data_IF_849689682020
#
_entry.id   IF_849689682020
#
_cell.length_a   1.000
_cell.length_b   1.000
_cell.length_c   1.000
_cell.angle_alpha   90.00
_cell.angle_beta   90.00
_cell.angle_gamma   90.00
#
_symmetry.space_group_name_H-M   'P 1'
#
loop_
_entity.id
_entity.type
_entity.pdbx_description
1 polymer ?
#
# COMPACT_ATOMS: atom_id res chain seq x y z
N UNK A 1 -29.68 -21.09 56.82
CA UNK A 1 -29.44 -22.70 56.82
C UNK A 1 -28.20 -22.81 55.52
N UNK A 2 -26.98 -22.79 56.37
CA UNK A 2 -25.68 -23.59 55.67
C UNK A 2 -26.01 -25.05 56.17
N UNK A 3 -25.31 -26.07 55.00
CA UNK A 3 -24.20 -26.76 55.99
C UNK A 3 -23.31 -26.56 54.75
N UNK A 4 -21.92 -26.89 55.72
CA UNK A 4 -20.99 -27.30 56.76
C UNK A 4 -20.01 -28.28 55.34
N UNK A 5 -18.57 -28.42 55.53
CA UNK A 5 -17.66 -27.91 56.00
C UNK A 5 -17.28 -29.39 56.44
N UNK A 6 -15.89 -30.12 56.33
CA UNK A 6 -14.72 -30.78 56.68
C UNK A 6 -13.99 -30.71 56.59
N UNK A 7 -12.81 -29.99 57.72
CA UNK A 7 -11.27 -30.18 57.80
C UNK A 7 -10.78 -31.34 58.37
N UNK A 8 -9.55 -31.99 58.25
CA UNK A 8 -8.93 -31.83 59.26
C UNK A 8 -7.40 -33.09 58.98
N UNK A 9 -6.54 -32.03 59.36
CA UNK A 9 -4.85 -32.56 59.87
C UNK A 9 -3.98 -33.36 59.07
N UNK A 10 -2.73 -33.30 59.00
CA UNK A 10 -1.43 -32.36 59.26
C UNK A 10 -0.33 -33.35 60.00
N UNK A 11 0.83 -33.57 60.04
CA UNK A 11 1.56 -33.53 60.97
C UNK A 11 2.85 -34.95 60.17
N UNK A 12 3.86 -34.61 59.67
CA UNK A 12 5.26 -34.63 60.16
C UNK A 12 5.83 -36.02 60.22
N UNK A 13 7.59 -35.83 59.91
CA UNK A 13 8.75 -35.90 60.13
C UNK A 13 9.05 -37.22 58.96
N UNK A 14 10.23 -37.68 58.63
CA UNK A 14 11.75 -36.74 59.39
C UNK A 14 13.15 -37.37 58.50
N UNK A 15 14.16 -36.95 59.09
CA UNK A 15 15.38 -37.21 58.57
C UNK A 15 16.37 -36.83 57.27
N UNK A 16 16.90 -36.37 57.41
CA UNK A 16 18.65 -35.34 57.83
C UNK A 16 19.02 -36.13 56.48
N UNK A 17 20.51 -35.82 55.99
CA UNK A 17 21.74 -34.58 56.86
C UNK A 17 22.33 -33.91 56.23
N UNK A 18 22.00 -32.82 56.30
CA UNK A 18 23.61 -32.13 57.09
C UNK A 18 24.47 -31.40 55.50
N UNK A 19 25.18 -30.74 55.56
CA UNK A 19 25.74 -29.80 56.90
C UNK A 19 26.42 -28.20 55.88
N UNK A 20 26.02 -27.27 56.71
CA UNK A 20 27.15 -26.31 57.63
C UNK A 20 28.00 -25.17 56.41
N UNK A 21 28.07 -23.93 56.14
CA UNK A 21 28.19 -23.24 57.32
C UNK A 21 28.41 -21.48 56.70
N UNK A 22 27.81 -20.73 57.46
CA UNK A 22 28.38 -19.02 57.65
C UNK A 22 29.63 -18.59 57.32
N UNK A 23 29.49 -17.32 56.82
CA UNK A 23 28.63 -16.42 57.35
C UNK A 23 29.27 -14.81 56.68
N UNK A 24 28.42 -13.56 56.87
CA UNK A 24 28.50 -12.60 57.17
C UNK A 24 29.71 -11.41 56.81
N UNK A 25 28.91 -10.12 56.65
CA UNK A 25 29.69 -8.59 56.68
C UNK A 25 30.61 -8.44 55.33
N UNK A 26 31.15 -6.95 55.03
CA UNK A 26 30.20 -5.87 55.55
C UNK A 26 31.23 -4.92 54.47
N UNK A 27 30.75 -3.67 54.03
CA UNK A 27 31.30 -2.29 54.15
C UNK A 27 32.36 -1.87 52.75
N UNK A 28 32.27 -0.71 52.75
CA UNK A 28 32.92 0.52 51.88
C UNK A 28 34.05 0.33 50.56
N UNK A 29 33.75 0.88 49.56
CA UNK A 29 34.70 2.19 49.18
C UNK A 29 35.99 2.20 49.07
N UNK A 30 36.18 2.84 47.86
CA UNK A 30 37.11 3.71 46.92
C UNK A 30 38.76 2.50 46.46
N UNK A 31 38.75 3.55 44.87
CA UNK A 31 40.07 3.94 44.85
C UNK A 31 40.59 2.93 43.37
N UNK A 32 40.81 3.15 42.65
CA UNK A 32 41.63 2.93 41.05
C UNK A 32 43.13 1.93 40.52
N UNK A 33 43.18 1.70 39.50
CA UNK A 33 43.87 1.21 38.73
C UNK A 33 43.59 -0.01 37.99
N UNK A 34 43.54 -0.65 36.68
CA UNK A 34 43.72 -0.57 35.31
C UNK A 34 43.40 -1.46 34.78
N UNK A 35 43.01 -0.81 33.41
CA UNK A 35 43.42 -2.33 31.80
C UNK A 35 42.15 -3.08 31.58
N UNK A 36 41.19 -3.00 31.07
CA UNK A 36 41.14 -3.86 29.60
C UNK A 36 40.44 -3.25 28.54
N UNK A 37 41.00 -3.61 27.22
CA UNK A 37 40.88 -2.77 25.74
C UNK A 37 38.91 -2.73 25.36
N UNK A 38 38.44 -2.35 24.51
CA UNK A 38 37.61 -1.90 24.07
C UNK A 38 37.23 -1.47 22.93
N UNK A 39 37.41 -2.68 21.48
CA UNK A 39 37.52 -1.65 20.30
C UNK A 39 36.49 -1.37 19.64
N UNK A 40 36.14 -0.33 19.16
CA UNK A 40 35.16 0.39 18.49
C UNK A 40 35.58 0.84 17.25
N UNK A 41 34.42 0.51 15.97
CA UNK A 41 35.27 1.22 14.84
C UNK A 41 34.44 2.41 14.79
N UNK A 42 35.14 3.99 14.10
CA UNK A 42 34.66 5.07 13.59
C UNK A 42 34.42 5.57 12.59
N UNK A 43 34.15 5.68 11.07
CA UNK A 43 33.92 6.16 10.10
C UNK A 43 33.84 7.95 10.30
N UNK A 44 34.30 8.60 9.56
CA UNK A 44 34.29 10.07 9.95
C UNK A 44 34.09 10.46 8.55
N UNK A 45 33.31 11.44 8.09
CA UNK A 45 33.67 12.46 6.92
C UNK A 45 34.08 13.55 7.48
N UNK A 46 34.72 14.30 6.69
CA UNK A 46 34.72 15.68 6.64
C UNK A 46 35.04 16.83 5.67
N UNK A 47 34.77 17.61 5.61
CA UNK A 47 34.46 18.97 4.40
C UNK A 47 35.41 20.01 4.78
N UNK A 48 36.12 20.77 4.19
CA UNK A 48 35.91 22.37 3.39
C UNK A 48 36.79 22.37 2.77
N UNK A 49 36.78 22.96 1.49
CA UNK A 49 36.61 24.93 1.31
C UNK A 49 37.93 25.27 1.27
N UNK A 50 37.95 26.32 0.18
CA UNK A 50 39.20 27.63 0.35
C UNK A 50 40.30 27.13 -0.71
N UNK A 51 40.29 27.67 -2.10
CA UNK A 51 40.86 29.21 -2.22
C UNK A 51 42.12 29.15 -2.89
N UNK A 52 42.46 29.82 -4.37
CA UNK A 52 43.01 30.99 -4.53
C UNK A 52 44.85 30.29 -5.22
N UNK A 53 44.87 30.95 -6.33
CA UNK A 53 45.92 31.70 -6.64
C UNK A 53 47.06 30.98 -7.65
N UNK A 54 46.96 31.25 -9.16
CA UNK A 54 48.35 31.91 -10.03
C UNK A 54 48.97 30.96 -10.59
N UNK A 55 49.93 30.90 -11.79
CA UNK A 55 50.80 31.03 -12.81
C UNK A 55 51.49 29.83 -13.12
N UNK A 56 52.08 29.32 -14.13
CA UNK A 56 52.32 30.02 -15.65
C UNK A 56 52.91 29.29 -16.35
N UNK A 57 53.53 29.09 -17.52
CA UNK A 57 54.11 29.26 -18.42
C UNK A 57 54.41 27.53 -18.98
N UNK A 58 53.96 27.62 -20.69
CA UNK A 58 54.64 28.03 -21.94
C UNK A 58 55.25 26.81 -22.18
N UNK A 59 55.49 26.28 -23.98
CA UNK A 59 55.42 26.78 -25.03
C UNK A 59 55.13 26.18 -25.61
N UNK A 60 54.22 26.88 -27.21
CA UNK A 60 55.25 27.01 -28.23
C UNK A 60 55.60 26.21 -29.08
N UNK A 61 55.77 25.70 -30.24
CA UNK A 61 55.44 26.58 -31.71
C UNK A 61 55.69 25.34 -32.46
N UNK A 62 54.73 24.87 -33.17
CA UNK A 62 54.71 24.89 -35.07
C UNK A 62 55.95 24.03 -35.37
N UNK A 63 55.78 24.33 -37.18
CA UNK A 63 54.94 23.77 -37.87
C UNK A 63 55.37 22.62 -39.35
N UNK A 64 54.45 21.65 -39.67
CA UNK A 64 54.61 21.73 -41.29
C UNK A 64 55.45 19.55 -41.77
N UNK A 65 55.63 19.29 -42.61
CA UNK A 65 54.55 19.37 -43.91
C UNK A 65 54.51 17.57 -44.49
N UNK A 66 53.95 17.08 -44.76
CA UNK A 66 53.18 16.48 -46.25
C UNK A 66 54.49 15.26 -46.64
N UNK A 67 53.91 14.01 -46.91
CA UNK A 67 54.48 13.52 -48.80
C UNK A 67 53.34 12.11 -48.11
N UNK A 68 52.49 11.71 -49.50
CA UNK A 68 52.07 10.69 -49.97
C UNK A 68 52.32 9.82 -50.51
N UNK A 69 52.42 8.69 -50.25
CA UNK A 69 52.67 7.21 -51.43
C UNK A 69 51.62 6.37 -51.52
N UNK A 70 51.54 5.67 -52.57
CA UNK A 70 50.28 4.69 -53.22
C UNK A 70 51.25 3.40 -53.00
N UNK A 71 50.68 1.80 -52.49
CA UNK A 71 51.31 0.60 -53.34
C UNK A 71 50.21 -0.41 -52.80
N UNK A 72 50.32 -0.59 -54.22
CA UNK A 72 49.40 -2.25 -54.17
C UNK A 72 49.43 -3.41 -53.31
N UNK A 73 48.26 -4.74 -53.57
CA UNK A 73 48.27 -5.61 -52.98
C UNK A 73 49.51 -6.80 -53.36
N UNK A 74 50.14 -8.64 -53.31
CA UNK A 74 48.75 -9.59 -52.91
C UNK A 74 48.73 -10.60 -51.91
N UNK A 75 48.27 -10.76 -51.83
CA UNK A 75 48.11 -12.69 -51.23
C UNK A 75 49.13 -13.38 -50.53
N UNK A 76 48.91 -14.14 -49.46
CA UNK A 76 49.19 -16.00 -49.49
C UNK A 76 48.22 -16.29 -47.86
N UNK A 77 48.80 -17.79 -47.96
CA UNK A 77 47.91 -18.40 -46.93
C UNK A 77 48.55 -19.17 -45.49
N UNK A 78 48.03 -19.21 -44.94
CA UNK A 78 48.12 -19.96 -43.65
C UNK A 78 48.23 -19.47 -42.05
N UNK A 79 47.66 -19.85 -41.31
CA UNK A 79 46.88 -21.03 -40.91
C UNK A 79 47.80 -21.24 -39.24
N UNK A 80 46.73 -22.31 -38.53
CA UNK A 80 46.53 -22.53 -36.93
C UNK A 80 46.51 -21.70 -35.92
N UNK A 81 45.32 -21.93 -35.30
CA UNK A 81 44.69 -21.23 -34.26
C UNK A 81 45.96 -21.29 -32.95
N UNK A 82 45.85 -20.56 -31.91
CA UNK A 82 45.80 -20.87 -30.78
C UNK A 82 45.36 -19.67 -30.21
N UNK A 83 44.24 -20.31 -29.07
CA UNK A 83 43.46 -19.08 -28.15
C UNK A 83 42.91 -19.80 -26.79
N UNK A 84 43.76 -19.74 -25.99
CA UNK A 84 43.75 -19.97 -24.62
C UNK A 84 42.93 -18.65 -23.68
N UNK A 85 41.90 -19.25 -23.13
CA UNK A 85 40.64 -18.35 -23.22
C UNK A 85 40.57 -17.36 -22.24
N UNK A 86 40.42 -15.83 -22.58
CA UNK A 86 40.24 -14.73 -21.86
C UNK A 86 38.64 -14.69 -21.26
N UNK A 87 38.42 -14.70 -19.57
CA UNK A 87 36.96 -14.95 -19.36
C UNK A 87 36.33 -13.68 -19.02
N UNK A 88 36.12 -12.47 -19.65
CA UNK A 88 35.95 -11.39 -18.97
C UNK A 88 35.24 -10.63 -20.17
N UNK A 89 34.12 -11.41 -20.57
CA UNK A 89 33.07 -10.79 -21.96
C UNK A 89 31.43 -10.58 -21.47
N UNK A 90 31.42 -11.20 -20.38
CA UNK A 90 29.73 -11.45 -20.06
C UNK A 90 29.18 -10.13 -19.33
N UNK A 91 30.17 -9.28 -18.79
CA UNK A 91 29.72 -7.68 -18.62
C UNK A 91 28.94 -6.78 -19.80
N UNK A 92 29.87 -6.95 -20.72
CA UNK A 92 29.61 -6.22 -22.08
C UNK A 92 28.68 -6.20 -22.65
N UNK A 93 27.82 -7.74 -22.87
CA UNK A 93 27.17 -7.83 -23.95
C UNK A 93 25.40 -7.07 -23.73
N UNK A 94 25.08 -7.33 -22.19
CA UNK A 94 23.99 -6.96 -21.62
C UNK A 94 24.06 -5.15 -22.03
N UNK A 95 24.94 -4.32 -21.74
CA UNK A 95 25.38 -3.13 -21.42
C UNK A 95 24.92 -2.59 -23.42
N UNK A 96 25.66 -3.60 -24.12
CA UNK A 96 25.96 -3.16 -25.58
C UNK A 96 24.48 -3.46 -26.42
N UNK A 97 23.25 -4.36 -25.95
CA UNK A 97 22.32 -4.81 -26.23
C UNK A 97 21.58 -3.23 -25.63
N UNK A 98 21.82 -3.13 -24.43
CA UNK A 98 20.92 -2.04 -24.06
C UNK A 98 20.95 -0.52 -25.05
N UNK A 99 22.81 -0.36 -25.17
CA UNK A 99 22.38 0.93 -25.95
C UNK A 99 21.84 0.78 -27.50
N UNK A 100 21.93 -0.70 -28.38
CA UNK A 100 21.79 -0.61 -29.54
C UNK A 100 20.00 -0.64 -29.32
N UNK A 101 19.54 -0.79 -28.09
CA UNK A 101 17.81 -0.81 -27.87
C UNK A 101 17.65 0.97 -28.13
N UNK A 102 18.78 1.42 -26.94
CA UNK A 102 18.31 3.23 -26.65
C UNK A 102 18.30 4.03 -28.34
N UNK A 103 19.63 3.55 -28.80
CA UNK A 103 19.78 3.94 -30.56
C UNK A 103 18.21 4.03 -31.97
N UNK A 104 18.15 2.29 -31.27
CA UNK A 104 16.54 2.16 -32.22
C UNK A 104 15.43 2.86 -31.28
N UNK A 105 15.29 3.37 -30.20
CA UNK A 105 14.28 3.70 -29.78
C UNK A 105 14.06 5.52 -30.04
N UNK A 106 15.85 5.71 -29.79
CA UNK A 106 15.82 7.24 -30.03
C UNK A 106 15.32 7.61 -31.48
N UNK A 107 16.05 6.81 -32.57
CA UNK A 107 15.65 6.47 -34.51
C UNK A 107 13.95 6.47 -34.29
N UNK A 108 13.02 5.89 -33.56
CA UNK A 108 12.06 5.24 -33.52
C UNK A 108 10.99 6.43 -32.86
N UNK A 109 11.68 7.38 -32.16
CA UNK A 109 11.05 8.58 -31.49
C UNK A 109 10.02 9.38 -32.16
N UNK A 110 10.10 9.42 -33.33
CA UNK A 110 9.39 10.39 -33.83
C UNK A 110 8.48 10.03 -34.43
N UNK A 111 8.30 8.79 -34.90
CA UNK A 111 6.97 8.26 -35.01
C UNK A 111 5.89 7.33 -34.11
N UNK A 112 6.70 6.94 -33.09
CA UNK A 112 6.41 6.78 -31.60
C UNK A 112 5.84 7.53 -31.18
N UNK A 113 5.55 9.35 -31.05
CA UNK A 113 5.73 10.28 -31.03
C UNK A 113 4.43 10.96 -32.03
N UNK A 114 4.15 10.62 -33.13
CA UNK A 114 3.02 11.05 -34.08
C UNK A 114 2.05 10.12 -33.33
N UNK A 115 2.47 8.81 -33.27
CA UNK A 115 1.65 7.27 -33.15
C UNK A 115 0.67 7.94 -31.65
N UNK A 116 1.55 8.19 -30.67
CA UNK A 116 0.89 8.42 -29.24
C UNK A 116 -0.16 10.11 -29.31
N UNK A 117 0.65 11.15 -30.55
CA UNK A 117 -0.36 11.99 -30.53
C UNK A 117 -1.65 11.87 -31.14
N UNK A 118 -1.72 10.59 -32.30
CA UNK A 118 -2.89 10.89 -32.72
C UNK A 118 -4.00 9.51 -31.98
N UNK A 119 -3.09 8.83 -30.96
CA UNK A 119 -4.01 8.04 -30.24
C UNK A 119 -4.11 8.94 -29.32
N UNK A 120 -3.99 9.78 -28.10
CA UNK A 120 -4.26 10.91 -27.28
C UNK A 120 -5.60 11.82 -28.15
N UNK A 121 -5.22 12.08 -29.54
CA UNK A 121 -6.47 12.85 -30.35
C UNK A 121 -7.69 12.09 -30.33
N UNK A 122 -7.53 10.97 -30.72
CA UNK A 122 -8.54 9.84 -30.84
C UNK A 122 -9.05 9.49 -29.16
N UNK A 123 -8.43 9.79 -28.12
CA UNK A 123 -9.10 9.40 -26.85
C UNK A 123 -9.65 10.97 -25.66
N UNK A 124 -9.00 11.81 -26.37
CA UNK A 124 -8.82 12.60 -25.25
C UNK A 124 -9.90 13.45 -24.54
N UNK A 125 -11.27 13.24 -25.00
CA UNK A 125 -12.37 12.88 -24.39
C UNK A 125 -12.33 11.79 -23.21
N UNK A 126 -12.27 10.58 -23.81
CA UNK A 126 -11.92 9.68 -22.32
C UNK A 126 -10.89 9.71 -21.37
N UNK A 127 -10.07 10.91 -21.90
CA UNK A 127 -8.60 10.47 -20.89
C UNK A 127 -9.05 11.65 -20.40
N UNK A 128 -9.57 12.88 -21.07
CA UNK A 128 -9.68 14.11 -19.66
C UNK A 128 -10.86 13.53 -19.08
N UNK A 129 -11.77 12.78 -19.02
CA UNK A 129 -12.42 12.32 -17.96
C UNK A 129 -11.99 11.13 -17.03
N UNK A 130 -11.36 10.03 -17.28
CA UNK A 130 -10.06 9.53 -16.66
C UNK A 130 -9.53 10.25 -15.68
N UNK A 131 -8.75 11.45 -16.14
CA UNK A 131 -7.53 12.76 -14.90
C UNK A 131 -9.16 13.37 -13.97
N UNK A 132 -10.24 13.38 -14.48
CA UNK A 132 -11.35 14.03 -13.93
C UNK A 132 -11.76 13.58 -12.50
N UNK A 133 -12.00 12.14 -13.29
CA UNK A 133 -12.56 11.23 -12.10
C UNK A 133 -11.44 10.68 -11.21
N UNK A 134 -10.16 10.53 -11.80
CA UNK A 134 -8.91 10.65 -10.40
C UNK A 134 -8.73 11.38 -9.31
N UNK A 135 -8.87 12.74 -10.26
CA UNK A 135 -9.04 14.19 -9.18
C UNK A 135 -10.08 13.66 -8.51
N UNK A 136 -10.76 13.71 -8.84
CA UNK A 136 -11.97 13.50 -7.98
C UNK A 136 -12.09 12.71 -7.09
N UNK A 137 -11.59 11.69 -7.24
CA UNK A 137 -11.22 10.46 -6.37
C UNK A 137 -9.71 10.88 -4.68
N UNK A 138 -9.19 10.87 -5.77
CA UNK A 138 -7.88 11.79 -4.86
C UNK A 138 -8.05 12.68 -4.18
N UNK A 139 -8.93 13.47 -3.83
CA UNK A 139 -9.44 14.96 -3.62
C UNK A 139 -10.58 14.02 -2.42
N UNK A 140 -11.35 13.42 -3.26
CA UNK A 140 -12.44 12.98 -1.64
C UNK A 140 -11.69 12.02 -0.93
N UNK A 141 -11.06 11.20 -1.25
CA UNK A 141 -10.13 10.67 0.03
C UNK A 141 -9.12 10.79 0.56
N UNK A 142 -8.46 12.07 0.48
CA UNK A 142 -7.98 12.94 1.20
C UNK A 142 -8.60 13.65 2.45
N UNK A 143 -9.60 14.30 1.63
CA UNK A 143 -11.24 14.90 2.42
C UNK A 143 -11.52 13.84 3.18
N UNK A 144 -11.91 12.94 3.29
CA UNK A 144 -12.22 11.59 4.35
C UNK A 144 -11.55 11.41 5.12
N UNK A 145 -10.38 11.01 4.81
CA UNK A 145 -9.11 11.04 5.77
C UNK A 145 -9.07 11.68 6.52
N UNK A 146 -8.44 13.18 6.30
CA UNK A 146 -8.47 14.28 7.20
C UNK A 146 -9.72 14.90 7.67
N UNK A 147 -11.11 14.45 7.51
CA UNK A 147 -11.64 14.41 8.74
C UNK A 147 -12.44 13.09 9.73
N UNK A 148 -12.05 12.38 9.23
CA UNK A 148 -11.91 10.90 10.40
C UNK A 148 -10.56 11.37 11.16
N UNK A 149 -10.05 11.78 10.74
CA UNK A 149 -8.62 12.46 11.71
C UNK A 149 -8.82 13.67 12.90
N UNK A 150 -9.85 14.48 12.05
CA UNK A 150 -9.94 15.39 13.09
C UNK A 150 -11.03 15.33 14.15
N UNK A 151 -11.49 13.88 13.91
CA UNK A 151 -12.48 13.83 15.08
C UNK A 151 -13.98 14.19 15.35
N UNK A 152 -13.80 14.62 16.71
CA UNK A 152 -14.68 15.89 17.44
C UNK A 152 -14.63 17.55 16.46
N UNK A 153 -13.53 17.81 15.97
CA UNK A 153 -13.17 18.72 15.37
C UNK A 153 -13.40 18.51 13.81
N UNK A 154 -14.01 17.81 12.91
CA UNK A 154 -14.57 17.47 12.06
C UNK A 154 -15.53 18.77 11.79
N UNK A 155 -15.03 18.82 10.36
CA UNK A 155 -16.61 20.28 10.08
C UNK A 155 -17.62 19.23 9.58
N UNK A 156 -18.77 19.43 9.82
CA UNK A 156 -19.73 18.81 9.53
C UNK A 156 -20.36 19.56 8.05
N UNK A 157 -20.00 20.71 7.88
CA UNK A 157 -20.41 20.98 6.95
C UNK A 157 -19.39 20.92 5.78
N UNK A 158 -17.99 20.58 5.87
CA UNK A 158 -17.13 19.94 4.92
C UNK A 158 -17.25 18.81 4.53
N UNK A 159 -18.04 17.88 5.56
CA UNK A 159 -18.56 16.34 5.55
C UNK A 159 -20.29 16.70 4.19
N UNK A 160 -20.98 17.57 4.88
CA UNK A 160 -22.03 17.53 4.06
C UNK A 160 -21.69 18.17 2.52
N UNK A 161 -20.80 18.83 2.00
CA UNK A 161 -20.82 18.92 0.76
C UNK A 161 -19.93 18.26 0.20
N UNK A 162 -18.89 17.72 0.99
CA UNK A 162 -18.29 16.44 -0.10
C UNK A 162 -19.20 14.99 -0.12
N UNK A 163 -20.34 15.04 0.50
CA UNK A 163 -21.55 14.13 0.24
C UNK A 163 -22.36 14.32 -0.93
N UNK A 164 -22.41 15.93 -1.24
CA UNK A 164 -23.31 16.35 -2.09
C UNK A 164 -22.69 16.15 -3.46
N UNK A 165 -21.31 16.98 -3.63
CA UNK A 165 -20.10 16.47 -4.25
C UNK A 165 -20.04 15.24 -4.73
N UNK A 166 -20.03 14.50 -3.91
CA UNK A 166 -19.49 12.85 -4.52
C UNK A 166 -20.98 12.47 -4.98
N UNK A 167 -22.33 12.63 -4.37
CA UNK A 167 -23.39 12.63 -5.12
C UNK A 167 -23.88 12.78 -6.52
N UNK A 168 -23.46 14.21 -6.30
CA UNK A 168 -23.31 15.25 -7.57
C UNK A 168 -22.47 14.45 -8.81
N UNK A 169 -21.36 13.91 -8.64
CA UNK A 169 -20.72 13.35 -9.45
C UNK A 169 -20.87 11.96 -10.02
N UNK A 170 -22.10 11.16 -9.18
CA UNK A 170 -22.35 10.19 -9.19
C UNK A 170 -23.69 10.18 -10.06
N UNK A 171 -24.73 11.24 -10.12
CA UNK A 171 -25.90 11.91 -11.01
C UNK A 171 -25.21 11.94 -12.12
N UNK A 172 -23.93 13.08 -12.64
CA UNK A 172 -23.60 13.17 -13.66
C UNK A 172 -23.19 12.44 -14.32
N UNK A 173 -21.87 11.18 -14.07
CA UNK A 173 -22.16 10.41 -14.46
C UNK A 173 -23.25 9.62 -15.11
N UNK A 174 -23.78 8.87 -14.43
CA UNK A 174 -25.57 8.41 -14.45
C UNK A 174 -25.81 8.90 -15.61
N UNK A 175 -26.09 10.22 -15.54
CA UNK A 175 -27.00 11.06 -16.80
C UNK A 175 -26.12 11.38 -18.03
N UNK A 176 -24.67 11.19 -18.34
CA UNK A 176 -23.71 11.48 -19.25
C UNK A 176 -23.53 9.75 -19.67
N UNK A 177 -23.64 9.01 -19.18
CA UNK A 177 -23.45 7.73 -19.90
C UNK A 177 -24.84 6.59 -19.47
N UNK A 178 -26.39 7.49 -19.24
CA UNK A 178 -27.67 6.72 -19.23
C UNK A 178 -27.69 5.97 -20.89
N UNK A 179 -27.13 6.51 -21.88
CA UNK A 179 -27.20 6.39 -23.42
C UNK A 179 -26.42 4.87 -23.58
N UNK A 180 -25.47 4.78 -22.84
CA UNK A 180 -24.45 3.48 -22.57
C UNK A 180 -24.99 2.27 -21.67
N UNK A 181 -26.24 2.85 -21.06
CA UNK A 181 -27.07 1.70 -19.98
C UNK A 181 -25.62 1.35 -18.75
N UNK A 182 -24.62 1.73 -18.62
CA UNK A 182 -23.48 1.78 -17.54
C UNK A 182 -24.36 0.98 -16.69
N UNK A 183 -25.62 1.60 -15.91
CA UNK A 183 -25.83 0.96 -14.86
C UNK A 183 -26.27 -0.56 -14.91
N UNK A 184 -26.42 -1.01 -16.03
CA UNK A 184 -26.66 -2.51 -15.93
C UNK A 184 -25.29 -3.67 -15.73
N UNK A 185 -24.17 -2.43 -16.36
CA UNK A 185 -22.93 -3.24 -15.41
C UNK A 185 -23.14 -3.02 -13.91
N UNK A 186 -23.49 -2.18 -12.94
CA UNK A 186 -23.14 -2.27 -11.91
C UNK A 186 -24.31 -3.51 -11.15
N UNK A 187 -25.44 -3.81 -11.95
CA UNK A 187 -26.39 -5.17 -11.48
C UNK A 187 -26.07 -6.23 -11.82
N UNK A 188 -24.75 -6.30 -12.73
CA UNK A 188 -23.93 -7.39 -13.27
C UNK A 188 -25.20 -7.99 -14.19
N UNK A 189 -25.79 -6.86 -15.02
CA UNK A 189 -26.58 -7.08 -15.95
C UNK A 189 -26.03 -6.95 -17.00
N UNK A 190 -25.91 -7.59 -18.58
CA UNK A 190 -25.33 -6.61 -19.45
C UNK A 190 -25.85 -5.24 -20.48
N UNK A 191 -24.95 -4.57 -20.31
CA UNK A 191 -25.39 -2.94 -21.00
C UNK A 191 -26.31 -3.97 -22.31
N UNK A 192 -27.08 -3.05 -23.21
CA UNK A 192 -27.67 -3.46 -24.29
C UNK A 192 -27.05 -2.35 -25.46
N UNK A 193 -24.90 -2.49 -25.08
CA UNK A 193 -24.41 -2.20 -26.46
C UNK A 193 -23.83 -2.84 -26.87
N UNK A 194 -23.97 -3.06 -28.52
CA UNK A 194 -23.20 -4.37 -29.27
C UNK A 194 -21.97 -3.30 -29.83
N UNK A 195 -21.16 -3.49 -28.72
CA UNK A 195 -19.78 -3.01 -28.93
C UNK A 195 -18.87 -3.60 -28.47
N UNK A 196 -18.11 -4.22 -29.40
CA UNK A 196 -17.04 -5.47 -28.92
C UNK A 196 -15.26 -5.07 -28.93
N UNK A 197 -14.82 -3.84 -28.84
CA UNK A 197 -13.79 -2.96 -28.70
C UNK A 197 -13.21 -3.25 -27.49
N UNK A 198 -11.97 -3.81 -27.30
CA UNK A 198 -10.72 -3.94 -26.46
C UNK A 198 -10.66 -2.51 -25.63
N UNK A 199 -11.12 -1.32 -25.84
CA UNK A 199 -10.68 0.00 -25.37
C UNK A 199 -12.14 0.30 -24.50
N UNK A 200 -13.66 -0.58 -24.95
CA UNK A 200 -14.90 0.59 -24.90
C UNK A 200 -14.97 -0.81 -23.24
N UNK A 201 -14.57 -1.78 -23.50
CA UNK A 201 -14.56 -2.83 -22.55
C UNK A 201 -13.86 -2.69 -21.68
N UNK A 202 -12.70 -1.55 -21.66
CA UNK A 202 -11.45 -1.17 -20.58
C UNK A 202 -12.07 0.04 -19.84
N UNK A 203 -13.02 1.12 -21.18
CA UNK A 203 -13.49 2.52 -20.63
C UNK A 203 -14.62 2.05 -19.52
N UNK A 204 -15.92 0.90 -19.78
CA UNK A 204 -17.12 0.53 -19.66
C UNK A 204 -16.14 -0.21 -17.80
N UNK A 205 -15.63 -0.81 -17.88
CA UNK A 205 -14.79 -1.48 -16.77
C UNK A 205 -14.18 -0.19 -15.65
N UNK A 206 -13.12 0.76 -16.02
CA UNK A 206 -12.76 1.92 -15.51
C UNK A 206 -13.82 2.78 -14.87
N UNK A 207 -14.76 3.50 -15.62
CA UNK A 207 -16.04 4.07 -15.04
C UNK A 207 -17.19 3.39 -14.30
N UNK A 208 -17.02 2.30 -14.04
CA UNK A 208 -17.94 1.50 -13.24
C UNK A 208 -17.06 1.73 -11.81
N UNK A 209 -16.00 0.95 -11.67
CA UNK A 209 -14.87 0.95 -10.65
C UNK A 209 -14.99 2.29 -9.90
N UNK A 210 -15.10 3.78 -10.74
CA UNK A 210 -14.90 4.78 -10.46
C UNK A 210 -16.12 5.29 -9.64
N UNK A 211 -17.01 4.84 -10.22
CA UNK A 211 -18.86 5.23 -9.88
C UNK A 211 -18.97 4.42 -8.71
N UNK A 212 -18.66 3.06 -8.53
CA UNK A 212 -18.57 2.42 -6.88
C UNK A 212 -17.51 2.64 -5.93
N UNK A 213 -16.46 3.66 -6.31
CA UNK A 213 -15.55 3.95 -5.09
C UNK A 213 -16.41 5.18 -4.66
N UNK A 214 -16.90 5.80 -5.61
CA UNK A 214 -17.88 7.73 -5.28
C UNK A 214 -18.80 7.00 -4.19
N UNK A 215 -19.87 6.17 -4.65
CA UNK A 215 -20.79 5.57 -4.12
C UNK A 215 -20.75 5.18 -2.56
N UNK A 216 -19.43 4.12 -2.35
CA UNK A 216 -18.67 3.76 -0.98
C UNK A 216 -18.03 5.08 -0.54
N UNK A 217 -17.25 5.91 -1.29
CA UNK A 217 -16.85 6.96 -0.17
C UNK A 217 -18.00 7.84 0.24
N UNK A 218 -19.16 7.84 -0.75
CA UNK A 218 -20.09 8.79 -0.31
C UNK A 218 -20.69 7.53 0.89
N UNK A 219 -21.33 6.57 0.94
CA UNK A 219 -21.36 6.01 2.24
C UNK A 219 -20.30 6.22 3.68
N UNK A 220 -19.08 6.75 3.19
CA UNK A 220 -18.17 6.52 4.28
C UNK A 220 -17.97 7.80 4.78
N UNK A 221 -18.23 9.13 3.96
CA UNK A 221 -18.97 10.03 4.01
C UNK A 221 -19.94 10.21 4.96
N UNK A 222 -21.32 9.85 4.42
CA UNK A 222 -22.55 9.53 5.90
C UNK A 222 -22.36 9.01 7.15
N UNK A 223 -21.17 7.90 7.18
CA UNK A 223 -20.87 7.47 8.65
C UNK A 223 -20.01 8.66 9.35
N UNK A 224 -19.28 9.59 8.45
CA UNK A 224 -18.82 10.95 9.31
C UNK A 224 -19.67 11.75 9.82
N UNK A 225 -21.05 12.18 9.12
CA UNK A 225 -22.11 13.26 9.30
C UNK A 225 -23.11 12.31 10.70
N UNK A 226 -23.06 11.41 10.88
CA UNK A 226 -23.67 10.67 11.91
C UNK A 226 -22.99 10.93 13.03
N UNK A 227 -24.29 11.85 14.41
CA UNK A 227 -23.87 11.85 15.61
C UNK A 227 -23.13 10.51 16.54
N UNK A 228 -22.29 11.12 17.38
CA UNK A 228 -21.92 10.34 18.11
C UNK A 228 -22.50 9.63 19.18
N UNK A 229 -24.25 10.24 19.87
CA UNK A 229 -25.27 9.36 20.32
C UNK A 229 -25.50 7.68 19.45
N UNK A 230 -25.52 8.05 18.05
CA UNK A 230 -26.03 6.57 17.28
C UNK A 230 -24.83 6.01 17.17
N UNK A 231 -23.50 6.18 16.75
CA UNK A 231 -22.46 5.52 16.57
C UNK A 231 -20.89 6.21 17.13
N UNK A 232 -20.46 5.51 18.29
CA UNK A 232 -19.31 5.94 18.64
C UNK A 232 -18.29 5.54 17.53
N UNK A 233 -17.10 6.76 17.79
CA UNK A 233 -15.89 7.16 16.87
C UNK A 233 -14.70 6.11 17.01
N UNK A 234 -14.98 4.65 17.79
CA UNK A 234 -14.42 3.82 17.59
C UNK A 234 -15.27 2.95 16.79
N UNK A 235 -16.28 2.48 16.72
CA UNK A 235 -17.50 1.93 16.06
C UNK A 235 -16.99 2.53 14.53
N UNK A 236 -17.08 3.56 14.40
CA UNK A 236 -17.12 4.38 12.87
C UNK A 236 -16.03 3.74 12.33
N UNK A 237 -14.76 3.87 13.31
CA UNK A 237 -13.66 2.98 12.19
C UNK A 237 -13.71 1.71 11.61
N UNK A 238 -14.49 0.62 12.24
CA UNK A 238 -15.05 -0.33 11.87
C UNK A 238 -15.82 -0.52 10.62
N UNK A 239 -16.80 0.20 10.56
CA UNK A 239 -17.68 0.41 9.21
C UNK A 239 -17.02 0.87 8.26
N UNK A 240 -16.02 1.74 8.51
CA UNK A 240 -14.94 2.15 7.32
C UNK A 240 -14.42 0.70 6.60
N UNK A 241 -13.81 0.09 7.52
CA UNK A 241 -13.23 -1.08 7.11
C UNK A 241 -13.99 -2.22 6.50
N UNK A 242 -15.51 -2.37 7.20
CA UNK A 242 -15.97 -3.45 6.96
C UNK A 242 -16.84 -2.61 4.81
N UNK A 243 -17.10 -1.26 5.33
CA UNK A 243 -17.73 -1.33 3.82
C UNK A 243 -16.41 -0.98 2.71
N UNK A 244 -15.13 -1.04 3.09
CA UNK A 244 -13.90 -0.68 1.91
C UNK A 244 -13.80 -1.65 1.29
N UNK A 245 -13.81 -3.00 2.73
CA UNK A 245 -13.34 -4.60 2.30
C UNK A 245 -14.68 -4.97 1.05
N UNK A 246 -16.71 -4.92 1.44
CA UNK A 246 -16.95 -5.03 0.84
C UNK A 246 -17.06 -4.38 -0.50
N UNK A 247 -16.96 -2.85 -0.78
CA UNK A 247 -16.35 -2.54 -1.69
C UNK A 247 -15.51 -2.56 -2.85
N UNK A 248 -14.12 -3.78 -2.11
CA UNK A 248 -13.24 -4.24 -2.98
C UNK A 248 -14.04 -5.67 -3.87
N UNK A 249 -15.00 -6.41 -3.07
CA UNK A 249 -15.59 -7.59 -3.08
C UNK A 249 -16.35 -7.20 -3.74
N UNK A 250 -17.22 -6.14 -4.01
CA UNK A 250 -18.45 -5.79 -4.99
C UNK A 250 -17.95 -5.50 -6.12
N UNK A 251 -16.46 -4.75 -6.21
CA UNK A 251 -15.78 -4.31 -7.92
C UNK A 251 -14.86 -5.57 -7.86
N UNK A 252 -15.14 -6.60 -7.34
CA UNK A 252 -14.58 -7.71 -8.42
C UNK A 252 -15.01 -8.37 -9.22
N UNK A 253 -16.29 -8.36 -8.62
CA UNK A 253 -17.67 -9.25 -9.43
C UNK A 253 -18.44 -7.98 -10.74
N UNK A 254 -18.29 -6.77 -10.62
CA UNK A 254 -18.66 -5.93 -11.45
C UNK A 254 -18.32 -6.33 -12.86
N UNK A 255 -16.58 -6.30 -13.32
CA UNK A 255 -16.20 -6.66 -14.30
C UNK A 255 -16.73 -7.81 -15.04
N UNK A 256 -16.83 -8.56 -14.15
CA UNK A 256 -17.20 -10.27 -14.62
C UNK A 256 -17.93 -10.67 -16.01
N UNK A 257 -19.35 -10.16 -16.02
CA UNK A 257 -20.16 -10.07 -17.15
C UNK A 257 -19.32 -9.67 -18.48
N UNK A 258 -18.70 -8.27 -18.18
CA UNK A 258 -18.30 -7.33 -19.42
C UNK A 258 -17.12 -7.87 -20.29
N UNK A 259 -16.41 -8.62 -19.02
CA UNK A 259 -15.17 -9.44 -19.78
C UNK A 259 -15.50 -10.88 -20.10
N UNK A 260 -16.51 -11.78 -20.06
CA UNK A 260 -17.14 -12.79 -20.31
C UNK A 260 -17.74 -12.69 -21.68
N UNK A 261 -18.60 -11.57 -21.42
CA UNK A 261 -19.18 -11.57 -22.93
C UNK A 261 -18.18 -11.30 -24.24
N UNK A 262 -16.89 -10.15 -23.42
CA UNK A 262 -16.13 -9.65 -24.36
C UNK A 262 -15.24 -10.86 -24.89
N UNK A 263 -14.60 -11.78 -24.51
CA UNK A 263 -14.01 -13.07 -24.34
C UNK A 263 -14.61 -14.41 -25.32
N UNK A 264 -16.15 -14.43 -24.81
CA UNK A 264 -16.91 -15.20 -26.05
C UNK A 264 -17.47 -14.69 -26.91
N UNK A 265 -17.48 -13.26 -26.91
CA UNK A 265 -18.64 -12.59 -28.19
C UNK A 265 -17.29 -11.99 -29.24
N UNK A 266 -15.66 -12.24 -29.03
CA UNK A 266 -15.01 -12.00 -30.31
C UNK A 266 -15.25 -13.25 -31.18
N UNK A 267 -16.39 -13.40 -32.12
CA UNK A 267 -16.86 -14.29 -33.01
C UNK A 267 -16.81 -13.84 -34.35
N UNK A 268 -16.40 -13.13 -34.78
CA UNK A 268 -16.39 -12.33 -36.34
C UNK A 268 -15.38 -13.26 -37.00
N UNK A 269 -15.01 -14.60 -37.03
CA UNK A 269 -14.53 -15.67 -37.51
C UNK A 269 -15.67 -16.30 -37.94
N UNK A 270 -16.28 -16.72 -38.83
CA UNK A 270 -16.73 -17.89 -39.17
C UNK A 270 -16.72 -19.31 -39.14
N UNK A 271 -15.60 -19.63 -38.56
CA UNK A 271 -14.47 -21.08 -38.13
C UNK A 271 -15.37 -21.13 -36.86
N UNK A 272 -15.30 -22.68 -36.88
CA UNK A 272 -15.85 -23.33 -35.55
C UNK A 272 -14.44 -23.14 -34.07
N UNK A 273 -13.58 -23.09 -34.87
CA UNK A 273 -12.00 -23.17 -33.94
C UNK A 273 -12.18 -21.69 -33.16
N UNK A 274 -12.74 -20.57 -33.48
CA UNK A 274 -12.88 -18.58 -33.06
C UNK A 274 -13.80 -19.31 -31.92
N UNK A 275 -15.05 -19.68 -32.34
CA UNK A 275 -16.19 -19.96 -30.93
C UNK A 275 -15.40 -20.90 -30.05
N UNK A 276 -14.66 -21.75 -30.24
CA UNK A 276 -14.22 -23.01 -29.39
C UNK A 276 -13.15 -22.42 -28.69
N UNK A 277 -12.44 -21.02 -28.97
CA UNK A 277 -11.19 -20.20 -28.40
C UNK A 277 -11.78 -19.48 -27.65
N UNK A 278 -13.39 -19.02 -28.19
CA UNK A 278 -13.54 -17.70 -27.46
C UNK A 278 -14.46 -18.56 -25.88
N UNK A 279 -15.20 -19.57 -26.16
CA UNK A 279 -14.98 -20.07 -24.76
C UNK A 279 -14.24 -20.66 -23.78
N UNK A 280 -13.24 -21.32 -24.58
CA UNK A 280 -12.06 -21.76 -23.89
C UNK A 280 -11.35 -20.67 -22.81
N UNK A 281 -11.48 -19.76 -23.80
CA UNK A 281 -10.73 -18.20 -22.97
C UNK A 281 -11.72 -17.52 -21.78
N UNK A 282 -13.17 -17.91 -21.95
CA UNK A 282 -14.22 -17.43 -20.97
C UNK A 282 -14.33 -18.23 -20.13
N UNK A 283 -14.12 -19.64 -20.54
CA UNK A 283 -14.29 -20.54 -18.91
C UNK A 283 -12.95 -20.18 -17.77
N UNK A 284 -11.88 -20.40 -18.86
CA UNK A 284 -10.35 -19.78 -18.35
C UNK A 284 -10.21 -18.71 -17.20
N UNK A 285 -10.95 -17.11 -17.71
CA UNK A 285 -10.99 -16.15 -16.88
C UNK A 285 -12.11 -16.41 -16.08
N UNK A 286 -13.34 -17.19 -16.40
CA UNK A 286 -14.40 -17.28 -14.65
C UNK A 286 -13.59 -18.17 -13.30
N UNK A 287 -12.37 -19.42 -14.11
CA UNK A 287 -11.65 -20.17 -13.09
C UNK A 287 -10.63 -18.96 -12.28
N UNK A 288 -9.97 -18.39 -12.92
CA UNK A 288 -8.89 -17.29 -12.60
C UNK A 288 -9.89 -16.64 -11.52
N UNK A 289 -11.01 -16.32 -11.72
CA UNK A 289 -11.79 -15.14 -10.93
C UNK A 289 -12.22 -15.59 -9.84
N UNK A 290 -13.06 -17.16 -10.08
CA UNK A 290 -12.93 -17.94 -8.95
C UNK A 290 -12.35 -18.39 -8.03
N UNK A 291 -10.55 -18.67 -8.29
CA UNK A 291 -9.50 -18.74 -7.69
C UNK A 291 -9.42 -17.19 -6.51
N UNK A 292 -9.55 -16.11 -7.53
CA UNK A 292 -9.06 -14.95 -7.12
C UNK A 292 -9.97 -14.62 -6.20
N UNK A 293 -11.35 -15.23 -6.34
CA UNK A 293 -12.56 -15.24 -5.09
C UNK A 293 -12.07 -15.65 -3.72
N UNK A 294 -11.99 -16.83 -3.79
CA UNK A 294 -11.06 -17.42 -2.79
C UNK A 294 -10.15 -17.05 -1.61
N UNK A 295 -9.11 -16.99 -2.93
CA UNK A 295 -8.45 -15.91 -2.00
C UNK A 295 -8.88 -14.72 -1.16
N UNK A 296 -9.55 -13.92 -1.68
CA UNK A 296 -10.12 -12.34 -1.25
C UNK A 296 -10.72 -12.98 -0.29
N UNK A 297 -12.06 -13.97 -0.02
CA UNK A 297 -12.83 -14.46 1.07
C UNK A 297 -12.51 -15.23 2.65
N UNK A 298 -11.49 -15.15 2.31
CA UNK A 298 -10.11 -15.44 3.69
C UNK A 298 -10.37 -14.14 4.24
N UNK A 299 -9.58 -12.91 3.49
CA UNK A 299 -9.70 -11.77 4.21
C UNK A 299 -11.18 -10.79 4.64
N UNK A 300 -11.78 -11.17 3.99
CA UNK A 300 -13.21 -10.71 4.25
C UNK A 300 -13.98 -11.44 5.22
N UNK A 301 -13.81 -12.41 5.82
CA UNK A 301 -14.45 -13.40 6.58
C UNK A 301 -13.34 -13.11 8.01
N UNK A 302 -11.88 -12.71 7.63
CA UNK A 302 -10.97 -11.73 9.13
C UNK A 302 -11.62 -10.77 9.00
N UNK A 303 -11.89 -9.63 8.64
CA UNK A 303 -12.38 -8.32 8.65
C UNK A 303 -13.91 -8.53 9.12
N UNK A 304 -14.87 -9.28 8.72
CA UNK A 304 -16.16 -9.82 9.28
C UNK A 304 -15.54 -10.17 10.52
N UNK A 305 -14.72 -11.08 11.02
CA UNK A 305 -14.58 -11.29 12.37
C UNK A 305 -14.12 -10.41 13.03
N UNK A 306 -13.13 -9.74 12.66
CA UNK A 306 -12.95 -8.38 13.70
C UNK A 306 -13.55 -7.13 14.14
N UNK A 307 -14.82 -7.13 12.77
CA UNK A 307 -15.86 -6.39 12.70
C UNK A 307 -16.92 -6.77 14.04
N UNK A 308 -17.58 -8.05 13.97
CA UNK A 308 -18.06 -8.87 14.94
C UNK A 308 -17.61 -8.93 16.56
N UNK A 309 -16.01 -9.16 16.98
CA UNK A 309 -15.39 -9.33 17.91
C UNK A 309 -15.01 -7.81 18.54
N UNK A 310 -14.29 -6.79 17.96
CA UNK A 310 -14.00 -5.65 17.97
C UNK A 310 -13.07 -5.72 19.37
N UNK A 311 -12.05 -6.36 18.79
CA UNK A 311 -10.64 -6.62 20.00
C UNK A 311 -10.43 -5.10 20.64
N UNK A 312 -10.19 -5.31 21.98
CA UNK A 312 -9.46 -4.17 22.79
C UNK A 312 -8.42 -4.16 22.70
N UNK A 313 -7.33 -3.22 22.52
CA UNK A 313 -6.04 -3.16 22.85
C UNK A 313 -5.97 -3.21 24.12
N UNK A 314 -6.04 -3.53 25.10
CA UNK A 314 -6.07 -3.46 26.98
C UNK A 314 -6.97 -3.62 27.90
N UNK A 315 -6.70 -2.79 28.63
CA UNK A 315 -7.20 -3.24 30.08
C UNK A 315 -7.74 -1.73 30.69
N UNK A 316 -8.92 -1.57 30.76
CA UNK A 316 -8.90 -0.03 31.63
C UNK A 316 -7.76 -0.13 32.65
N UNK A 317 -7.51 1.20 32.56
CA UNK A 317 -6.17 1.90 33.49
C UNK A 317 -6.67 2.50 34.76
N UNK A 318 -6.35 1.88 36.04
CA UNK A 318 -6.77 1.89 37.42
C UNK A 318 -6.32 3.42 37.54
N UNK A 319 -6.97 4.44 38.28
CA UNK A 319 -6.64 5.79 38.75
C UNK A 319 -5.19 6.23 39.56
N UNK A 320 -4.38 4.90 39.79
CA UNK A 320 -3.16 4.78 40.39
C UNK A 320 -2.61 4.65 39.06
N UNK A 321 -3.11 4.47 37.67
CA UNK A 321 -2.14 4.20 36.65
C UNK A 321 -1.96 6.10 36.07
N UNK A 322 -2.76 6.45 35.89
CA UNK A 322 -3.52 7.68 35.38
C UNK A 322 -2.49 8.45 36.04
N UNK A 323 -2.01 8.95 37.35
CA UNK A 323 -1.13 9.73 38.16
C UNK A 323 0.00 9.44 37.54
N UNK A 324 0.43 7.88 37.31
CA UNK A 324 1.74 8.16 37.59
C UNK A 324 2.11 8.58 36.22
N UNK A 325 1.20 9.30 35.03
CA UNK A 325 1.51 10.16 33.60
C UNK A 325 0.76 11.04 33.96
N UNK A 326 0.98 12.03 35.25
CA UNK A 326 0.33 13.25 35.69
C UNK A 326 -0.99 13.41 34.67
N UNK A 327 -1.79 12.08 35.07
CA UNK A 327 -2.99 12.11 34.33
C UNK A 327 -3.19 12.90 32.82
N UNK A 328 -2.54 12.95 31.70
CA UNK A 328 -2.30 13.54 30.38
C UNK A 328 -1.88 12.37 29.42
N UNK A 329 -2.74 12.61 28.67
CA UNK A 329 -2.23 11.53 27.72
C UNK A 329 -1.44 12.01 26.33
N UNK A 330 -0.33 11.27 25.99
CA UNK A 330 0.72 11.75 25.59
C UNK A 330 0.73 12.20 24.08
N UNK A 331 -0.60 11.47 23.47
CA UNK A 331 -0.90 11.59 22.44
C UNK A 331 -1.79 12.65 21.91
N UNK A 332 -2.90 12.69 22.88
CA UNK A 332 -3.82 14.09 22.42
C UNK A 332 -3.44 15.45 23.43
N UNK A 333 -2.24 15.25 24.34
CA UNK A 333 -1.87 16.03 25.50
C UNK A 333 -2.93 16.33 26.00
N UNK A 334 -4.09 16.02 26.31
CA UNK A 334 -5.20 15.74 27.57
C UNK A 334 -5.26 15.08 28.27
N UNK A 335 -6.40 15.33 29.02
CA UNK A 335 -6.56 14.39 30.34
C UNK A 335 -6.92 12.94 29.56
N UNK A 336 -7.35 12.09 30.29
CA UNK A 336 -7.60 11.10 29.87
C UNK A 336 -8.86 10.38 29.76
N UNK A 337 -9.36 10.48 28.60
CA UNK A 337 -10.89 9.81 28.41
C UNK A 337 -10.73 8.27 28.41
N UNK A 338 -11.39 7.83 28.88
CA UNK A 338 -11.57 6.02 29.04
C UNK A 338 -9.81 5.40 28.96
N UNK A 339 -8.90 5.67 29.49
CA UNK A 339 -7.97 5.23 29.77
C UNK A 339 -7.66 3.66 29.49
N UNK A 340 -6.60 3.35 28.92
CA UNK A 340 -6.47 1.74 28.49
C UNK A 340 -5.03 1.90 28.84
N UNK A 341 -4.46 1.12 30.20
CA UNK A 341 -3.31 0.38 29.86
C UNK A 341 -3.11 -0.81 28.69
N UNK A 342 -1.96 -0.36 27.97
CA UNK A 342 -1.07 -1.68 27.39
C UNK A 342 -0.53 -2.78 28.40
N UNK A 343 -0.23 -3.78 27.43
CA UNK A 343 0.57 -4.92 27.73
C UNK A 343 1.84 -4.14 28.27
N UNK A 344 3.00 -3.47 27.60
CA UNK A 344 3.64 -2.70 28.00
C UNK A 344 3.66 -1.29 28.94
N UNK A 345 2.70 -1.63 29.85
CA UNK A 345 2.34 -0.59 31.01
C UNK A 345 1.74 1.05 30.26
N UNK A 346 2.23 1.24 29.20
CA UNK A 346 1.89 2.89 28.90
C UNK A 346 -0.05 3.16 29.15
N UNK A 347 -0.28 3.96 29.46
CA UNK A 347 -1.61 4.39 29.51
C UNK A 347 -2.04 5.51 28.20
N UNK A 348 -3.28 5.03 27.67
CA UNK A 348 -3.31 6.46 26.68
C UNK A 348 -5.29 6.30 26.71
N UNK A 349 -5.72 7.51 25.60
CA UNK A 349 -7.06 7.62 26.10
C UNK A 349 -7.46 6.17 24.88
N UNK A 350 -8.29 5.26 24.96
CA UNK A 350 -8.68 4.70 24.22
C UNK A 350 -8.99 5.06 22.76
N UNK A 351 -9.60 6.24 22.17
CA UNK A 351 -9.34 6.61 21.09
C UNK A 351 -8.08 7.06 20.48
N UNK A 352 -7.44 7.41 21.32
CA UNK A 352 -6.15 8.23 20.58
C UNK A 352 -5.16 6.57 20.43
N UNK A 353 -5.19 5.38 21.11
CA UNK A 353 -4.24 4.05 20.97
C UNK A 353 -4.67 3.79 19.44
N UNK A 354 -6.32 3.57 19.89
CA UNK A 354 -7.06 2.74 18.40
C UNK A 354 -6.64 3.39 17.39
N UNK A 355 -6.29 4.94 17.28
CA UNK A 355 -6.60 5.43 15.94
C UNK A 355 -4.48 5.70 15.59
N UNK A 356 -3.87 5.33 16.51
CA UNK A 356 -2.61 5.09 16.19
C UNK A 356 -2.27 3.43 15.97
N UNK A 357 -3.30 2.65 16.19
CA UNK A 357 -2.79 0.93 15.99
C UNK A 357 -3.68 1.03 14.07
N UNK A 358 -4.02 2.03 13.99
CA UNK A 358 -4.95 1.93 12.59
C UNK A 358 -3.35 2.08 11.79
N UNK A 359 -2.30 2.66 11.87
CA UNK A 359 -1.59 3.14 10.92
C UNK A 359 -0.37 2.03 11.52
N UNK A 360 0.37 2.22 12.93
CA UNK A 360 1.18 1.59 13.22
C UNK A 360 0.67 0.36 14.19
N UNK A 361 2.18 -0.90 14.58
CA UNK A 361 1.86 -1.54 15.17
C UNK A 361 1.83 -1.69 16.42
N UNK A 362 2.90 -0.49 17.51
CA UNK A 362 3.88 -0.66 17.95
C UNK A 362 3.37 0.33 19.45
N UNK A 363 3.59 0.80 20.11
CA UNK A 363 3.44 1.43 21.55
C UNK A 363 4.02 2.58 21.02
N UNK A 364 3.66 3.97 21.31
CA UNK A 364 4.29 5.32 20.86
C UNK A 364 5.16 5.95 21.54
N UNK A 365 5.64 4.98 22.83
CA UNK A 365 5.93 5.30 23.70
C UNK A 365 7.24 4.93 23.47
N UNK A 366 7.22 3.14 24.12
CA UNK A 366 8.50 2.67 23.72
C UNK A 366 8.49 1.27 22.29
N UNK A 367 7.67 1.49 21.39
CA UNK A 367 8.03 0.59 20.61
C UNK A 367 7.48 -0.74 20.32
N UNK A 368 7.11 -1.52 21.62
CA UNK A 368 6.86 -2.54 22.22
C UNK A 368 5.52 -3.30 20.84
N UNK A 369 5.79 -4.01 20.31
CA UNK A 369 4.78 -4.39 19.28
C UNK A 369 3.58 -4.77 20.13
N UNK A 370 2.21 -4.32 20.02
CA UNK A 370 1.17 -4.77 20.71
C UNK A 370 -0.21 -5.56 19.72
N UNK A 371 -0.12 -5.68 18.44
CA UNK A 371 -0.79 -6.16 17.17
C UNK A 371 -0.44 -6.06 16.12
N UNK A 372 -0.48 -8.08 15.99
CA UNK A 372 0.34 -8.93 15.25
C UNK A 372 -0.25 -8.36 14.04
N UNK A 373 -1.56 -7.23 13.50
CA UNK A 373 -2.33 -6.85 12.49
C UNK A 373 -2.38 -5.57 12.62
N UNK A 374 -2.01 -4.93 11.12
CA UNK A 374 -2.69 -3.20 11.38
C UNK A 374 -4.21 -3.65 10.20
N UNK A 375 -5.47 -2.77 10.92
CA UNK A 375 -5.99 -3.17 10.55
C UNK A 375 -6.23 -1.66 9.01
N UNK A 376 -6.04 -2.40 7.91
CA UNK A 376 -6.27 -1.52 7.02
C UNK A 376 -7.73 -0.77 6.85
N UNK A 377 -8.05 0.42 6.03
CA UNK A 377 -9.17 1.10 5.92
C UNK A 377 -9.89 1.70 7.20
N UNK A 378 -9.55 1.62 8.73
CA UNK A 378 -9.90 1.73 9.49
C UNK A 378 -9.96 3.27 9.58
N UNK A 379 -9.22 4.35 8.84
CA UNK A 379 -8.87 5.56 8.61
C UNK A 379 -9.75 6.11 7.93
N UNK A 380 -10.60 5.94 7.51
CA UNK A 380 -11.42 5.80 5.93
C UNK A 380 -10.65 6.23 4.76
N UNK A 381 -9.37 5.66 5.13
CA UNK A 381 -8.73 5.62 3.21
C UNK A 381 -9.89 4.59 1.80
N UNK A 382 -9.95 4.58 0.96
CA UNK A 382 -10.34 4.44 0.06
C UNK A 382 -9.03 3.64 -0.89
N UNK A 383 -8.92 2.66 -1.42
CA UNK A 383 -8.36 2.00 -1.56
C UNK A 383 -8.25 2.50 -3.88
N UNK A 384 -6.97 2.71 -4.23
CA UNK A 384 -6.37 3.80 -5.79
C UNK A 384 -6.66 2.54 -6.44
N UNK A 385 -6.65 1.33 -6.18
CA UNK A 385 -6.64 0.23 -6.85
C UNK A 385 -7.38 0.18 -7.75
N UNK A 386 -7.15 -0.16 -8.99
CA UNK A 386 -8.14 -0.23 -9.94
C UNK A 386 -8.40 -1.88 -10.58
N UNK A 387 -9.95 -2.30 -10.61
CA UNK A 387 -9.97 -3.67 -10.52
C UNK A 387 -10.46 -3.65 -12.37
N UNK A 388 -9.32 -3.87 -12.87
CA UNK A 388 -9.66 -3.79 -14.34
C UNK A 388 -10.23 -5.04 -14.90
N UNK A 389 -9.42 -6.05 -14.54
CA UNK A 389 -9.94 -7.30 -14.73
C UNK A 389 -11.13 -7.82 -14.03
#
# INVERSE_FOLDING_TARGET
MQPNCSHLHNIQGSGDESSSSQSTHAARLSAESSCHHSGDVRIQLNSAVGEARENSSSRHSRPGSQSRSHGHAPSEAGGLDDSAPDSEEHSGSSLSELRYLLQWLHKSLPYILILCVKLITQHIIGISLGIGLLTTYMYANKSIVNQVFLRERCSKLQCTWLLVYLTGSCLLLYYTFHSQSLYYSLIFLNPTVDFMNFWEVLWIVGVTDFILKFLFMGFKCFILLVPSFMMSFKSKGYWYMLLEELCQYYRMFVPIPVWFRYLIGYGELDSVLGRTLGILLGLLYLILKLLSFFGQLRNFRQVLRIFCTRPHYGVTASKRQCSESDDICSICQAEFQKPILLVCQHTFCEECISLWFNREKTCPLCRTVISDHVNKWKDGATSMHLQIF
#
